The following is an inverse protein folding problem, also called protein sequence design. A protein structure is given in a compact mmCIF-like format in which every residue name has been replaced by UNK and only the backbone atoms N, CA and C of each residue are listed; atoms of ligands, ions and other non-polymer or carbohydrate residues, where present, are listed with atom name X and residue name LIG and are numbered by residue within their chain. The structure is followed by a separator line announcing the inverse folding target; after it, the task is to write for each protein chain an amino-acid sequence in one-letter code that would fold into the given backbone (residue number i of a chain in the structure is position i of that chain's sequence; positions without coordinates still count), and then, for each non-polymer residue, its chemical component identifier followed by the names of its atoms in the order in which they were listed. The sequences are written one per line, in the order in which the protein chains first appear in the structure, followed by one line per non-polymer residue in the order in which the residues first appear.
data_IF_223009585843
#
_entry.id   IF_223009585843
#
_cell.length_a   1.000
_cell.length_b   1.000
_cell.length_c   1.000
_cell.angle_alpha   90.00
_cell.angle_beta   90.00
_cell.angle_gamma   90.00
#
_symmetry.space_group_name_H-M   'P 1'
#
loop_
_entity.id
_entity.type
_entity.pdbx_description
1 polymer ?
#
# COMPACT_ATOMS: atom_id res chain seq x y z
N UNK A 1 -22.13 5.60 -9.74
CA UNK A 1 -21.16 4.59 -9.24
C UNK A 1 -19.81 5.14 -8.51
N UNK A 2 -19.20 4.27 -7.96
CA UNK A 2 -18.51 5.04 -6.51
C UNK A 2 -17.09 4.74 -7.18
N UNK A 3 -16.52 5.63 -6.69
CA UNK A 3 -15.29 6.53 -7.22
C UNK A 3 -14.13 6.15 -6.37
N UNK A 4 -14.11 5.89 -5.21
CA UNK A 4 -13.58 5.21 -4.23
C UNK A 4 -13.90 3.96 -3.89
N UNK A 5 -12.52 2.98 -3.69
CA UNK A 5 -12.09 1.69 -3.15
C UNK A 5 -11.13 1.57 -2.00
N UNK A 6 -11.28 0.38 -1.57
CA UNK A 6 -10.16 -0.22 -0.51
C UNK A 6 -9.52 -0.85 -1.73
N UNK A 7 -7.96 -1.09 -1.70
CA UNK A 7 -7.25 -0.85 -1.65
C UNK A 7 -6.22 -2.09 -0.77
N UNK A 8 -5.59 -3.39 -1.55
CA UNK A 8 -5.21 -3.82 -0.58
C UNK A 8 -3.58 -4.20 -1.93
N UNK A 9 -2.36 -5.16 -1.14
CA UNK A 9 -1.35 -5.74 -1.65
C UNK A 9 -1.55 -7.21 -1.65
N UNK A 10 -0.92 -8.04 -2.54
CA UNK A 10 -0.78 -9.56 -2.32
C UNK A 10 0.39 -9.66 -3.70
N UNK A 11 1.79 -9.94 -2.71
CA UNK A 11 3.03 -10.46 -3.42
C UNK A 11 3.27 -11.60 -3.75
N UNK A 12 2.22 -12.59 -2.56
CA UNK A 12 2.93 -14.10 -2.52
C UNK A 12 1.56 -14.79 -2.29
N UNK A 13 1.30 -15.92 -2.05
CA UNK A 13 0.51 -16.69 -1.56
C UNK A 13 -0.67 -16.71 -0.20
N UNK A 14 0.96 -16.21 0.38
CA UNK A 14 0.79 -16.14 1.87
C UNK A 14 -0.40 -14.63 2.11
N UNK A 15 0.30 -13.71 1.54
CA UNK A 15 -0.80 -12.59 1.71
C UNK A 15 -1.83 -12.92 0.95
N UNK A 16 -2.05 -13.49 -0.42
CA UNK A 16 -3.42 -13.62 -0.54
C UNK A 16 -3.93 -13.94 -0.06
N UNK A 17 -3.97 -15.26 1.04
CA UNK A 17 -4.73 -15.45 1.84
C UNK A 17 -5.14 -14.53 3.09
N UNK A 18 -4.64 -13.47 3.40
CA UNK A 18 -4.45 -12.13 3.78
C UNK A 18 -5.56 -11.36 3.47
N UNK A 19 -5.19 -11.23 2.03
CA UNK A 19 -6.19 -10.23 1.36
C UNK A 19 -7.85 -11.27 1.10
N UNK A 20 -7.93 -12.63 1.21
CA UNK A 20 -9.22 -12.99 1.06
C UNK A 20 -9.86 -12.53 2.27
N UNK A 21 -9.21 -12.76 3.56
CA UNK A 21 -9.78 -12.62 4.69
C UNK A 21 -10.38 -11.24 5.04
N UNK A 22 -9.84 -10.04 4.56
CA UNK A 22 -9.72 -8.64 4.62
C UNK A 22 -11.04 -8.24 3.47
N UNK A 23 -10.90 -8.88 2.24
CA UNK A 23 -12.05 -9.04 1.58
C UNK A 23 -13.33 -9.29 2.03
N UNK A 24 -13.32 -10.84 2.33
CA UNK A 24 -14.17 -11.20 2.74
C UNK A 24 -14.74 -10.30 4.42
N UNK A 25 -13.90 -9.93 5.12
CA UNK A 25 -14.37 -8.54 6.68
C UNK A 25 -15.01 -7.59 5.99
N UNK A 26 -14.71 -6.92 4.76
CA UNK A 26 -15.43 -5.65 4.41
C UNK A 26 -16.43 -5.62 3.32
N UNK A 27 -17.08 -6.78 2.64
CA UNK A 27 -18.02 -7.45 1.88
C UNK A 27 -18.97 -7.80 3.50
N UNK A 28 -18.50 -8.22 4.45
CA UNK A 28 -19.18 -9.15 5.79
C UNK A 28 -20.17 -7.73 6.25
N UNK A 29 -19.01 -6.50 6.59
CA UNK A 29 -19.65 -5.60 7.12
C UNK A 29 -20.15 -4.44 5.98
N UNK A 30 -20.85 -4.99 4.64
CA UNK A 30 -21.15 -4.13 3.78
C UNK A 30 -20.87 -2.69 3.13
N UNK A 31 -19.37 -3.27 3.40
CA UNK A 31 -18.84 -1.89 2.79
C UNK A 31 -19.61 -1.66 1.21
N UNK A 32 -20.23 -0.24 1.26
CA UNK A 32 -20.42 0.47 -0.20
C UNK A 32 -19.03 0.85 -1.22
N UNK A 33 -17.98 0.62 -0.72
CA UNK A 33 -16.70 0.79 -1.54
C UNK A 33 -16.69 -0.42 -2.53
N UNK A 34 -15.41 0.16 -3.53
CA UNK A 34 -14.94 -0.92 -4.31
C UNK A 34 -13.91 -1.31 -3.62
N UNK A 35 -13.69 -3.19 -4.16
CA UNK A 35 -12.39 -3.91 -3.95
C UNK A 35 -11.53 -3.68 -4.43
N UNK A 36 -10.33 -3.30 -4.16
CA UNK A 36 -9.22 -3.54 -5.30
C UNK A 36 -7.63 -4.07 -4.98
N UNK A 37 -7.57 -5.17 -5.18
CA UNK A 37 -6.28 -6.14 -5.05
C UNK A 37 -5.44 -5.95 -5.78
N UNK A 38 -3.72 -5.31 -5.26
CA UNK A 38 -2.93 -5.36 -6.27
C UNK A 38 -2.32 -6.48 -5.84
N UNK A 39 -1.77 -7.24 -7.61
CA UNK A 39 -1.55 -8.60 -6.92
C UNK A 39 0.29 -8.68 -7.83
N UNK A 40 1.26 -9.66 -6.93
CA UNK A 40 2.31 -9.40 -7.54
C UNK A 40 2.29 -10.71 -8.66
N UNK A 41 3.32 -11.01 -10.09
CA UNK A 41 3.30 -11.84 -10.93
C UNK A 41 3.24 -13.18 -10.47
N UNK A 42 3.29 -13.48 -9.53
CA UNK A 42 3.27 -15.11 -9.05
C UNK A 42 2.79 -15.17 -8.11
N UNK A 43 1.51 -14.52 -8.13
CA UNK A 43 -0.04 -14.96 -7.32
C UNK A 43 -1.11 -15.14 -8.33
N UNK A 44 -1.93 -15.81 -8.13
CA UNK A 44 -3.42 -16.45 -9.25
C UNK A 44 -4.05 -15.47 -8.68
N UNK A 45 -4.27 -14.55 -9.49
CA UNK A 45 -5.66 -13.78 -9.63
C UNK A 45 -7.19 -14.63 -9.17
N UNK A 46 -7.12 -16.08 -9.68
CA UNK A 46 -8.53 -16.64 -9.92
C UNK A 46 -9.35 -16.47 -8.14
N UNK A 47 -8.71 -16.89 -7.42
CA UNK A 47 -9.43 -16.61 -5.94
C UNK A 47 -9.99 -15.35 -5.46
N UNK A 48 -8.82 -14.14 -6.05
CA UNK A 48 -9.14 -12.83 -5.05
C UNK A 48 -10.24 -11.98 -6.51
N UNK A 49 -10.20 -12.34 -7.59
CA UNK A 49 -11.45 -12.05 -8.13
C UNK A 49 -12.86 -12.40 -8.39
N UNK A 50 -13.06 -13.50 -7.23
CA UNK A 50 -14.30 -13.61 -6.61
C UNK A 50 -14.51 -12.56 -5.53
N UNK A 51 -14.26 -12.00 -4.89
CA UNK A 51 -13.77 -11.05 -3.83
C UNK A 51 -14.07 -9.25 -4.14
N UNK A 52 -13.09 -9.50 -5.22
CA UNK A 52 -12.42 -8.10 -5.41
C UNK A 52 -13.52 -7.77 -6.69
N UNK A 53 -13.30 -6.12 -6.57
CA UNK A 53 -14.07 -5.78 -7.83
C UNK A 53 -12.97 -5.52 -9.44
N UNK A 54 -11.85 -5.20 -8.49
CA UNK A 54 -10.65 -5.12 -9.30
C UNK A 54 -9.51 -6.04 -9.16
N UNK A 55 -8.82 -6.44 -9.67
CA UNK A 55 -7.42 -7.26 -9.28
C UNK A 55 -6.27 -7.08 -10.31
N UNK A 56 -5.50 -6.07 -10.26
CA UNK A 56 -4.74 -5.72 -10.73
C UNK A 56 -3.05 -5.90 -10.72
N UNK A 57 -2.47 -6.99 -11.79
CA UNK A 57 -0.62 -7.63 -11.31
C UNK A 57 -0.41 -6.25 -12.03
N UNK A 58 0.65 -6.00 -10.71
CA UNK A 58 1.88 -5.19 -10.67
C UNK A 58 3.02 -5.69 -10.64
N UNK A 59 3.76 -5.66 -11.88
CA UNK A 59 4.67 -6.50 -12.28
C UNK A 59 6.09 -5.09 -12.15
N UNK A 60 6.58 -5.11 -11.38
CA UNK A 60 7.64 -3.68 -10.90
C UNK A 60 9.06 -3.95 -12.25
N UNK A 61 9.48 -5.20 -11.94
CA UNK A 61 10.30 -5.91 -12.89
C UNK A 61 9.91 -5.76 -15.01
N UNK A 62 9.05 -5.45 -15.12
CA UNK A 62 8.46 -5.25 -16.44
C UNK A 62 7.86 -3.95 -16.97
N UNK A 63 7.82 -3.35 -15.64
CA UNK A 63 7.53 -1.66 -15.73
C UNK A 63 7.62 -0.49 -17.25
N UNK A 64 9.32 -0.85 -17.28
CA UNK A 64 9.93 -0.36 -18.27
C UNK A 64 10.34 1.33 -17.98
N UNK A 65 9.96 1.95 -16.45
CA UNK A 65 9.86 3.10 -16.24
C UNK A 65 11.03 3.34 -14.72
N UNK A 66 11.14 4.57 -14.38
CA UNK A 66 11.51 4.98 -12.98
C UNK A 66 12.06 4.21 -11.83
N UNK A 67 10.38 3.39 -11.96
CA UNK A 67 10.06 2.22 -10.88
C UNK A 67 10.92 1.16 -11.04
N UNK A 68 11.69 0.93 -12.42
CA UNK A 68 12.35 -0.20 -12.79
C UNK A 68 13.81 0.20 -12.10
N UNK A 69 13.66 1.33 -12.60
CA UNK A 69 15.08 2.02 -12.50
C UNK A 69 15.94 2.24 -10.74
N UNK A 70 14.29 3.04 -10.41
CA UNK A 70 14.74 2.23 -8.69
C UNK A 70 14.57 0.89 -8.08
N UNK A 71 14.10 -0.17 -8.44
CA UNK A 71 14.33 -1.31 -8.15
C UNK A 71 15.81 -1.57 -8.26
N UNK A 72 16.16 -0.99 -9.74
CA UNK A 72 17.39 -1.73 -10.03
C UNK A 72 18.84 -0.88 -9.07
N UNK A 73 18.52 0.36 -8.75
CA UNK A 73 19.51 0.64 -7.34
C UNK A 73 19.19 -0.01 -6.16
N UNK A 74 18.13 -0.17 -6.04
CA UNK A 74 17.45 -1.07 -4.61
C UNK A 74 16.52 -2.16 -4.53
N UNK A 75 17.30 -3.29 -5.18
CA UNK A 75 16.49 -4.40 -5.26
C UNK A 75 15.41 -5.14 -3.77
N UNK A 76 16.31 -4.60 -2.42
CA UNK A 76 15.52 -4.60 -1.01
C UNK A 76 13.83 -4.31 -0.95
N UNK A 77 13.94 -3.42 -1.89
CA UNK A 77 12.47 -2.41 -1.59
C UNK A 77 11.46 -2.72 -2.68
N UNK A 78 11.35 -3.98 -3.15
CA UNK A 78 10.81 -4.17 -4.63
C UNK A 78 9.21 -4.51 -3.87
N UNK A 79 8.98 -4.75 -2.79
CA UNK A 79 7.50 -5.17 -1.62
C UNK A 79 7.23 -3.17 -1.93
N UNK A 80 7.77 -3.12 -1.44
CA UNK A 80 7.77 -1.41 -0.93
C UNK A 80 7.10 -0.61 -2.24
N UNK A 81 7.67 -0.72 -3.70
CA UNK A 81 7.70 0.20 -4.98
C UNK A 81 6.31 -0.64 -5.44
N UNK A 82 5.58 -2.01 -4.93
CA UNK A 82 4.69 -2.93 -5.67
C UNK A 82 3.37 -2.12 -4.84
N UNK A 83 3.86 -1.46 -3.19
CA UNK A 83 2.96 -1.05 -2.86
C UNK A 83 2.40 0.78 -3.13
N UNK A 84 3.60 1.07 -3.67
CA UNK A 84 3.38 2.37 -4.15
C UNK A 84 2.74 2.75 -5.34
N UNK A 85 2.66 1.78 -6.30
CA UNK A 85 1.61 1.65 -7.49
C UNK A 85 0.00 1.81 -6.98
N UNK A 86 -0.61 1.68 -5.77
CA UNK A 86 -1.92 2.07 -5.36
C UNK A 86 -1.88 3.55 -5.49
N UNK A 87 -0.92 4.47 -5.48
CA UNK A 87 -1.45 6.23 -6.10
C UNK A 87 -1.42 5.82 -7.75
N UNK A 88 -1.20 4.85 -8.57
CA UNK A 88 -1.44 4.97 -10.26
C UNK A 88 -3.24 4.68 -10.28
N UNK A 89 -3.82 4.24 -8.84
CA UNK A 89 -5.04 3.85 -9.34
C UNK A 89 -5.92 5.29 -9.88
N UNK A 90 -5.48 6.24 -10.31
CA UNK A 90 -6.44 7.45 -10.38
C UNK A 90 -7.75 7.76 -10.88
N UNK A 91 -8.40 6.21 -11.50
CA UNK A 91 -9.68 6.24 -11.47
C UNK A 91 -11.06 6.33 -10.69
N UNK A 92 -10.04 6.64 -9.27
CA UNK A 92 -10.51 6.50 -8.11
C UNK A 92 -10.26 8.17 -7.63
N UNK A 93 -10.98 8.68 -7.10
CA UNK A 93 -10.36 10.14 -6.09
C UNK A 93 -10.20 9.90 -5.04
N UNK A 94 -10.64 8.85 -4.17
CA UNK A 94 -9.90 8.56 -2.87
C UNK A 94 -9.90 6.84 -2.35
N UNK A 95 -8.80 6.51 -2.10
CA UNK A 95 -8.94 5.24 -1.95
C UNK A 95 -8.20 5.06 0.35
N UNK A 96 -8.34 3.82 0.62
CA UNK A 96 -8.01 3.64 2.15
C UNK A 96 -7.63 2.48 1.49
N UNK A 97 -6.22 2.64 1.74
CA UNK A 97 -5.57 1.60 1.53
C UNK A 97 -5.02 0.41 2.73
N UNK A 98 -5.08 -1.02 2.97
CA UNK A 98 -5.32 -1.61 4.09
C UNK A 98 -4.24 -3.00 3.78
N UNK A 99 -3.40 -3.57 4.31
CA UNK A 99 -2.20 -4.48 4.18
C UNK A 99 -3.40 -5.47 4.30
N UNK A 100 -2.78 -6.97 4.19
CA UNK A 100 -3.24 -7.75 3.85
C UNK A 100 -3.32 -8.86 5.20
N UNK A 101 -2.62 -7.98 6.07
CA UNK A 101 -2.33 -9.00 7.11
C UNK A 101 -3.99 -7.94 8.26
N UNK A 102 -4.41 -7.00 7.98
CA UNK A 102 -5.37 -6.46 8.75
C UNK A 102 -6.65 -7.23 8.00
N UNK A 103 -8.27 -6.90 9.46
CA UNK A 103 -9.17 -7.36 9.41
C UNK A 103 -9.90 -6.49 9.94
N UNK A 104 -11.16 -6.24 8.94
CA UNK A 104 -12.00 -5.68 9.61
C UNK A 104 -13.02 -5.89 10.85
N UNK A 105 -13.27 -5.62 11.73
CA UNK A 105 -14.44 -5.82 13.01
C UNK A 105 -15.57 -5.04 12.52
N UNK A 106 -15.93 -4.17 11.81
CA UNK A 106 -17.12 -3.40 11.32
C UNK A 106 -17.15 -2.20 10.30
N UNK A 107 -18.36 -2.08 9.93
CA UNK A 107 -18.13 -1.18 8.52
C UNK A 107 -17.10 0.19 9.06
N UNK A 108 -16.19 0.69 7.93
CA UNK A 108 -15.41 1.28 8.39
C UNK A 108 -15.28 2.65 7.11
N UNK A 109 -16.34 2.23 6.31
CA UNK A 109 -16.34 3.54 5.17
C UNK A 109 -16.61 4.86 5.57
N UNK A 110 -16.93 5.52 6.94
CA UNK A 110 -16.19 6.34 7.19
C UNK A 110 -14.82 7.12 7.15
N UNK A 111 -14.16 6.19 7.03
CA UNK A 111 -13.18 6.59 6.55
C UNK A 111 -12.29 7.24 5.13
N UNK A 112 -13.31 7.04 4.73
CA UNK A 112 -13.30 8.36 3.33
C UNK A 112 -13.73 9.57 3.27
N UNK A 113 -14.32 10.17 4.68
CA UNK A 113 -14.48 11.11 5.02
C UNK A 113 -13.04 11.93 5.42
N UNK A 114 -12.01 11.22 5.74
CA UNK A 114 -10.88 11.63 5.99
C UNK A 114 -9.74 12.45 4.85
N UNK A 115 -8.85 13.09 4.86
CA UNK A 115 -8.28 13.43 3.69
C UNK A 115 -6.97 13.10 4.31
N UNK A 116 -6.15 13.12 2.55
CA UNK A 116 -5.12 12.74 2.64
C UNK A 116 -3.92 13.32 2.95
N UNK A 117 -2.88 13.02 3.57
CA UNK A 117 -2.53 11.42 4.08
C UNK A 117 -3.35 11.67 5.62
N UNK A 118 -3.74 10.33 5.89
CA UNK A 118 -4.60 10.45 7.23
C UNK A 118 -3.94 8.78 7.21
N UNK A 119 -3.66 8.26 8.70
CA UNK A 119 -3.07 7.24 9.21
C UNK A 119 -3.05 6.89 10.90
N UNK A 120 -3.26 5.79 10.99
CA UNK A 120 -2.87 5.60 12.94
C UNK A 120 -1.45 5.92 12.77
N UNK A 121 -1.36 6.28 14.30
CA UNK A 121 0.21 6.19 14.89
C UNK A 121 0.87 5.20 15.32
N UNK A 122 1.89 4.80 15.21
CA UNK A 122 2.60 4.01 15.25
C UNK A 122 2.60 3.42 16.31
N UNK A 123 2.43 1.82 17.22
CA UNK A 123 2.74 1.89 18.97
C UNK A 123 3.99 1.97 19.28
N UNK A 124 4.47 1.41 18.44
CA UNK A 124 6.95 2.12 18.59
C UNK A 124 7.06 3.35 18.76
N UNK A 125 6.91 4.08 17.86
CA UNK A 125 7.40 5.32 17.56
C UNK A 125 6.24 6.11 17.53
N UNK A 126 5.54 6.86 18.62
CA UNK A 126 3.88 7.75 18.04
C UNK A 126 4.54 9.09 17.20
N UNK A 127 5.78 9.35 17.34
CA UNK A 127 5.24 10.67 15.96
C UNK A 127 5.86 10.16 14.62
N UNK A 128 5.45 8.69 14.41
CA UNK A 128 5.41 8.00 12.92
C UNK A 128 3.87 7.49 12.97
N UNK A 129 3.63 7.34 11.54
CA UNK A 129 2.05 6.51 11.94
C UNK A 129 2.47 5.01 10.88
N UNK A 130 1.48 4.24 11.55
CA UNK A 130 1.57 3.04 11.11
C UNK A 130 0.92 3.02 9.30
N UNK A 131 1.65 2.47 8.69
CA UNK A 131 1.15 2.32 6.62
C UNK A 131 0.38 1.12 7.00
N UNK A 132 0.12 0.07 7.55
CA UNK A 132 -0.81 -0.97 7.74
C UNK A 132 -2.12 -0.45 7.04
N UNK A 133 -2.68 1.05 7.51
CA UNK A 133 -3.95 1.30 7.16
C UNK A 133 -3.81 2.70 6.92
N UNK A 134 -3.98 3.41 5.87
CA UNK A 134 -4.22 4.84 5.35
C UNK A 134 -4.47 5.84 4.45
N UNK A 135 -5.14 6.64 4.73
CA UNK A 135 -6.04 6.97 3.66
C UNK A 135 -5.50 8.16 2.27
N UNK A 136 -5.55 7.95 1.09
CA UNK A 136 -4.67 8.82 0.31
C UNK A 136 -5.74 9.10 -1.44
N UNK A 137 -5.12 9.84 -1.69
CA UNK A 137 -5.34 10.17 -3.10
C UNK A 137 -4.62 9.83 -4.32
N UNK A 138 -5.23 8.80 -5.40
CA UNK A 138 -4.59 8.52 -6.24
C UNK A 138 -4.06 9.73 -7.14
N UNK A 139 -2.95 9.59 -7.41
CA UNK A 139 -2.05 10.54 -8.35
C UNK A 139 -0.78 10.17 -8.58
N UNK A 140 -0.59 10.51 -10.02
CA UNK A 140 0.54 9.69 -10.75
C UNK A 140 2.15 10.89 -10.85
N UNK A 141 1.92 12.09 -9.68
CA UNK A 141 2.57 12.60 -9.32
C UNK A 141 3.03 12.56 -8.32
N UNK A 142 1.97 12.28 -7.40
CA UNK A 142 2.55 11.53 -5.73
C UNK A 142 3.48 10.07 -5.65
N UNK A 143 3.14 9.72 -6.84
CA UNK A 143 3.62 8.41 -6.80
C UNK A 143 5.65 8.63 -7.42
N UNK A 144 5.53 9.44 -8.57
CA UNK A 144 6.50 9.97 -9.19
C UNK A 144 7.38 10.63 -7.68
N UNK A 145 6.91 11.21 -7.31
CA UNK A 145 7.73 12.35 -6.09
C UNK A 145 8.49 11.13 -4.72
N UNK A 146 7.02 9.50 -4.93
CA UNK A 146 7.19 8.66 -3.47
C UNK A 146 8.47 8.07 -4.21
N UNK A 147 8.38 7.18 -5.27
CA UNK A 147 9.56 6.69 -6.29
C UNK A 147 10.94 7.42 -5.99
N UNK A 148 10.68 8.45 -6.34
CA UNK A 148 11.94 9.53 -6.37
C UNK A 148 13.10 9.31 -4.99
N UNK A 149 12.10 9.58 -4.06
CA UNK A 149 12.24 9.63 -2.71
C UNK A 149 12.91 8.37 -1.99
N UNK A 150 12.13 7.54 -2.31
CA UNK A 150 12.78 6.11 -2.01
C UNK A 150 13.75 6.23 -2.86
N UNK A 151 14.48 6.20 -4.16
CA UNK A 151 15.37 5.95 -4.86
C UNK A 151 16.74 7.20 -4.05
N UNK A 152 16.35 8.26 -3.71
CA UNK A 152 17.43 9.04 -3.43
C UNK A 152 17.76 8.51 -1.24
N UNK A 153 16.38 8.33 -1.04
CA UNK A 153 17.38 8.33 0.50
C UNK A 153 17.22 6.95 1.34
N UNK A 154 16.71 6.13 0.73
CA UNK A 154 16.30 4.50 0.70
C UNK A 154 16.24 4.54 2.95
N UNK A 155 15.91 3.34 3.44
CA UNK A 155 15.08 2.73 4.52
C UNK A 155 16.20 3.58 5.66
N UNK A 156 15.36 3.79 6.67
CA UNK A 156 15.73 4.37 7.55
C UNK A 156 16.30 3.82 8.40
N UNK A 157 16.33 2.31 8.71
CA UNK A 157 16.76 1.21 9.62
C UNK A 157 17.97 0.73 9.31
N UNK A 158 18.97 1.59 10.21
CA UNK A 158 20.20 1.33 10.04
C UNK A 158 20.74 -0.72 10.54
N UNK A 159 19.70 -1.52 10.43
CA UNK A 159 20.61 -2.28 10.50
C UNK A 159 20.88 -3.49 9.35
N UNK A 160 21.81 -3.81 8.95
CA UNK A 160 22.55 -4.83 8.45
C UNK A 160 21.36 -6.19 8.31
N UNK A 161 20.83 -6.50 7.29
CA UNK A 161 19.77 -7.66 7.27
C UNK A 161 20.08 -9.34 7.37
N UNK A 162 20.56 -9.32 8.72
CA UNK A 162 20.46 -10.74 9.42
C UNK A 162 19.03 -11.54 9.39
N UNK A 163 19.03 -12.02 7.72
CA UNK A 163 18.08 -13.06 7.62
C UNK A 163 16.96 -13.63 8.38
N UNK A 164 16.35 -12.99 8.98
CA UNK A 164 15.43 -13.59 10.13
C UNK A 164 14.14 -12.64 10.19
N UNK A 165 13.40 -11.80 9.29
CA UNK A 165 12.18 -11.32 9.52
C UNK A 165 11.48 -10.50 8.21
N UNK A 166 12.36 -10.73 7.56
CA UNK A 166 11.42 -10.23 5.68
C UNK A 166 10.03 -9.81 5.74
N UNK A 167 9.32 -10.45 6.60
CA UNK A 167 7.95 -10.41 6.27
C UNK A 167 7.56 -8.67 7.34
N UNK A 168 8.19 -8.77 8.76
CA UNK A 168 8.21 -7.34 9.58
C UNK A 168 8.99 -6.01 9.17
N UNK A 169 10.26 -6.31 8.36
CA UNK A 169 11.23 -5.34 7.97
C UNK A 169 10.25 -4.40 6.68
N UNK A 170 9.74 -5.27 5.95
CA UNK A 170 8.82 -4.01 5.19
C UNK A 170 7.78 -3.66 5.26
N UNK A 171 7.02 -3.87 6.14
CA UNK A 171 5.85 -2.65 6.66
C UNK A 171 6.59 -1.85 7.51
N UNK A 172 8.13 -1.85 8.13
CA UNK A 172 8.56 -0.37 8.62
C UNK A 172 9.18 0.55 7.57
N UNK A 173 9.44 0.00 6.21
CA UNK A 173 10.26 0.96 5.50
C UNK A 173 8.89 1.89 4.90
N UNK A 174 7.89 1.97 4.33
CA UNK A 174 7.09 2.89 4.06
C UNK A 174 6.63 3.82 5.17
N UNK A 175 6.57 3.46 6.47
CA UNK A 175 6.13 3.88 7.72
C UNK A 175 7.05 5.38 7.64
N UNK A 176 8.37 5.06 7.63
CA UNK A 176 9.62 6.34 7.39
C UNK A 176 9.11 6.77 6.13
N UNK A 177 8.82 6.43 5.30
CA UNK A 177 8.93 7.05 3.53
C UNK A 177 7.93 8.13 3.52
N UNK A 178 6.36 7.23 4.29
CA UNK A 178 5.47 8.37 4.28
C UNK A 178 5.47 9.63 5.03
N UNK A 179 5.54 8.80 6.32
CA UNK A 179 5.97 9.75 7.38
C UNK A 179 6.97 11.22 7.52
N UNK A 180 7.89 10.65 6.02
CA UNK A 180 8.93 12.34 5.83
C UNK A 180 8.15 13.10 4.49
N UNK A 181 7.45 12.17 3.71
CA UNK A 181 6.86 12.69 2.58
C UNK A 181 5.77 13.96 3.13
N UNK A 182 5.07 13.37 4.40
CA UNK A 182 4.06 14.21 4.91
C UNK A 182 4.99 15.53 5.48
N UNK A 183 5.77 15.19 6.19
CA UNK A 183 7.23 16.08 7.04
C UNK A 183 7.12 17.25 5.86
N UNK A 184 8.02 16.67 4.72
CA UNK A 184 8.44 17.68 3.93
C UNK A 184 8.10 18.30 2.66
N UNK A 185 6.73 17.48 1.84
CA UNK A 185 5.40 17.66 1.08
C UNK A 185 4.85 18.01 1.10
N UNK A 186 3.74 18.15 1.87
CA UNK A 186 2.41 18.14 2.58
C UNK A 186 2.48 19.87 2.86
N UNK A 187 2.39 21.02 2.74
CA UNK A 187 2.05 22.17 2.35
C UNK A 187 1.11 22.79 3.58
N UNK A 188 0.20 21.98 3.95
CA UNK A 188 -1.10 22.30 4.58
C UNK A 188 -0.44 22.02 6.43
N UNK A 189 0.76 22.04 6.53
CA UNK A 189 1.15 22.75 8.01
C UNK A 189 1.70 23.63 8.09
#
# INVERSE_FOLDING_TARGET
FTDQAFVTLATNDSYARGAMVLGKSLRKHNTSKKLVALVGPQVSESVLKRLYDEVRVVDVLDSGDTAHLAMMKRPDLGVTFTKLHCWTLTHYSKCVFMDADTMVLSNIDELFDKEELSAAPDPGWPDCFNSGVFVFRPSVETHGKLLQYCTEHGSFDGKNPSSESLGMIENLEIEIYLSIYINLFDPCK
#
